data_IF_245373566424
#
_entry.id   IF_245373566424
#
_cell.length_a   1.000
_cell.length_b   1.000
_cell.length_c   1.000
_cell.angle_alpha   90.00
_cell.angle_beta   90.00
_cell.angle_gamma   90.00
#
_symmetry.space_group_name_H-M   'P 1'
#
loop_
_entity.id
_entity.type
_entity.pdbx_description
1 polymer ?
#
# COMPACT_ATOMS: atom_id res chain seq x y z
N UNK A 1 -11.44 9.98 -32.60
CA UNK A 1 -12.06 9.51 -31.19
C UNK A 1 -11.46 8.06 -31.53
N UNK A 2 -11.77 7.05 -30.37
CA UNK A 2 -11.41 5.61 -30.44
C UNK A 2 -12.27 5.35 -29.26
N UNK A 3 -12.94 4.26 -29.54
CA UNK A 3 -13.82 3.33 -28.61
C UNK A 3 -12.74 2.29 -28.03
N UNK A 4 -12.35 2.16 -26.63
CA UNK A 4 -11.72 1.01 -26.17
C UNK A 4 -12.12 -0.04 -25.65
N UNK A 5 -13.01 0.08 -24.68
CA UNK A 5 -13.78 -0.98 -24.05
C UNK A 5 -15.20 -0.87 -24.11
N UNK A 6 -16.13 -1.72 -23.43
CA UNK A 6 -17.02 -1.63 -23.14
C UNK A 6 -17.90 -2.78 -21.68
N UNK A 7 -17.86 -2.43 -20.35
CA UNK A 7 -18.19 -3.34 -19.45
C UNK A 7 -19.98 -2.62 -18.60
N UNK A 8 -20.51 -4.10 -17.98
CA UNK A 8 -21.44 -3.82 -17.18
C UNK A 8 -21.41 -2.46 -16.19
N UNK A 9 -22.26 -2.39 -15.62
CA UNK A 9 -22.06 -1.19 -14.52
C UNK A 9 -23.92 -1.10 -14.01
N UNK A 10 -23.73 -0.72 -12.62
CA UNK A 10 -25.22 -0.29 -12.04
C UNK A 10 -25.36 1.02 -12.27
N UNK A 11 -26.47 1.68 -12.79
CA UNK A 11 -26.91 3.25 -12.39
C UNK A 11 -26.48 3.35 -11.21
N UNK A 12 -25.47 4.57 -11.07
CA UNK A 12 -24.57 5.42 -10.02
C UNK A 12 -24.31 4.80 -9.31
N UNK A 13 -23.50 3.51 -9.77
CA UNK A 13 -23.12 2.75 -8.89
C UNK A 13 -23.46 1.65 -7.50
N UNK A 14 -24.74 1.47 -7.67
CA UNK A 14 -25.75 0.94 -6.28
C UNK A 14 -26.44 -0.09 -7.60
N UNK A 15 -25.65 -1.55 -6.94
CA UNK A 15 -26.44 -3.01 -7.47
C UNK A 15 -27.76 -3.18 -7.33
N UNK A 16 -28.62 -2.38 -6.65
CA UNK A 16 -29.61 -2.51 -6.57
C UNK A 16 -30.78 -1.91 -7.77
N UNK A 17 -29.92 -0.94 -8.24
CA UNK A 17 -30.12 -0.10 -9.81
C UNK A 17 -30.26 -0.92 -11.01
N UNK A 18 -31.05 -0.47 -11.87
CA UNK A 18 -30.52 -0.85 -13.42
C UNK A 18 -29.47 -1.27 -14.06
N UNK A 19 -29.16 -2.44 -14.60
CA UNK A 19 -27.80 -2.86 -15.07
C UNK A 19 -27.06 -1.94 -16.22
N UNK A 20 -26.70 -1.01 -16.92
CA UNK A 20 -26.18 -0.64 -17.93
C UNK A 20 -25.08 -1.17 -18.69
N UNK A 21 -24.99 -0.93 -20.04
CA UNK A 21 -23.47 -0.77 -20.36
C UNK A 21 -21.99 0.52 -20.53
N UNK A 22 -21.22 0.52 -20.13
CA UNK A 22 -20.64 1.33 -20.00
C UNK A 22 -19.68 1.40 -20.94
N UNK A 23 -19.75 2.45 -21.72
CA UNK A 23 -19.02 2.59 -23.15
C UNK A 23 -17.22 3.21 -22.53
N UNK A 24 -16.46 3.07 -22.77
CA UNK A 24 -14.85 3.74 -22.73
C UNK A 24 -14.65 4.45 -23.88
N UNK A 25 -14.53 5.64 -24.21
CA UNK A 25 -13.86 5.65 -25.00
C UNK A 25 -12.14 6.91 -25.17
N UNK A 26 -12.08 7.69 -26.15
CA UNK A 26 -11.41 8.93 -26.10
C UNK A 26 -10.89 9.92 -26.98
N UNK A 27 -10.68 10.57 -26.76
CA UNK A 27 -10.51 11.85 -28.15
C UNK A 27 -9.50 12.47 -28.21
N UNK A 28 -8.79 13.23 -28.87
CA UNK A 28 -7.69 13.68 -28.91
C UNK A 28 -7.80 15.28 -30.38
N UNK A 29 -7.41 16.15 -30.23
CA UNK A 29 -7.51 17.03 -31.09
C UNK A 29 -7.29 16.51 -32.79
N UNK A 30 -6.05 16.06 -32.31
CA UNK A 30 -5.52 15.45 -34.09
C UNK A 30 -5.65 14.26 -34.16
N UNK A 31 -4.77 13.41 -35.09
CA UNK A 31 -5.12 12.23 -35.52
C UNK A 31 -3.75 11.33 -34.62
N UNK A 32 -2.77 12.63 -34.91
CA UNK A 32 -0.95 11.69 -34.33
C UNK A 32 -1.21 11.93 -33.16
N UNK A 33 -1.97 12.31 -32.17
CA UNK A 33 -2.16 12.68 -30.40
C UNK A 33 -3.04 11.50 -29.81
N UNK A 34 -3.77 10.90 -30.96
CA UNK A 34 -4.31 9.67 -31.14
C UNK A 34 -3.95 8.66 -30.74
N UNK A 35 -3.13 8.24 -32.35
CA UNK A 35 -2.09 7.45 -32.64
C UNK A 35 -1.16 7.11 -30.99
N UNK A 36 -0.69 8.24 -31.12
CA UNK A 36 0.52 7.88 -29.99
C UNK A 36 -0.01 7.46 -28.71
N UNK A 37 -1.41 7.66 -28.20
CA UNK A 37 -1.81 7.44 -26.80
C UNK A 37 -2.33 5.71 -27.17
N UNK A 38 -2.52 5.66 -28.60
CA UNK A 38 -3.05 4.03 -28.95
C UNK A 38 -1.78 2.97 -28.21
N UNK A 39 -0.50 3.63 -29.16
CA UNK A 39 0.74 2.80 -28.56
C UNK A 39 0.85 2.88 -26.92
N UNK A 40 0.91 3.87 -26.35
CA UNK A 40 1.37 3.85 -25.34
C UNK A 40 0.24 3.32 -24.39
N UNK A 41 -0.88 2.87 -25.11
CA UNK A 41 -1.73 2.17 -24.07
C UNK A 41 -1.38 0.46 -24.13
N UNK A 42 -1.22 0.31 -25.65
CA UNK A 42 -0.42 -1.16 -26.44
C UNK A 42 0.85 -1.33 -25.33
N UNK A 43 2.04 -0.24 -25.42
CA UNK A 43 3.13 -1.04 -24.77
C UNK A 43 2.84 -0.79 -23.25
N UNK A 44 1.59 -0.43 -22.73
CA UNK A 44 1.16 -0.26 -21.07
C UNK A 44 0.86 -1.72 -20.71
N UNK A 45 -0.11 -2.24 -21.89
CA UNK A 45 -0.51 -3.90 -21.95
C UNK A 45 0.62 -4.60 -21.53
N UNK A 46 1.87 -4.31 -22.70
CA UNK A 46 2.76 -5.40 -22.66
C UNK A 46 3.35 -5.57 -21.50
N UNK A 47 3.33 -4.24 -20.71
CA UNK A 47 4.30 -4.34 -19.24
C UNK A 47 3.63 -4.49 -18.08
N UNK A 48 2.04 -5.04 -18.14
CA UNK A 48 1.49 -5.13 -17.41
C UNK A 48 1.89 -5.92 -16.25
N UNK A 49 2.00 -5.70 -14.58
CA UNK A 49 2.79 -6.83 -13.84
C UNK A 49 1.87 -8.22 -13.27
N UNK A 50 0.68 -8.18 -13.89
CA UNK A 50 0.11 -9.58 -13.53
C UNK A 50 0.38 -10.29 -15.35
N UNK A 51 0.53 -10.00 -16.08
CA UNK A 51 1.10 -10.49 -16.86
C UNK A 51 2.44 -11.39 -17.30
N UNK A 52 3.23 -10.12 -16.82
CA UNK A 52 4.70 -10.43 -16.70
C UNK A 52 5.07 -11.22 -15.62
N UNK A 53 4.26 -10.76 -14.31
CA UNK A 53 4.36 -11.73 -13.00
C UNK A 53 4.49 -13.26 -13.49
N UNK A 54 3.10 -13.60 -13.88
CA UNK A 54 2.98 -15.26 -14.06
C UNK A 54 3.94 -15.71 -15.31
N UNK A 55 4.41 -14.76 -16.63
CA UNK A 55 4.84 -15.33 -17.63
C UNK A 55 6.41 -15.92 -16.74
N UNK A 56 7.17 -14.87 -16.24
CA UNK A 56 8.50 -14.54 -15.24
C UNK A 56 8.70 -15.77 -13.87
N UNK A 57 7.08 -16.10 -13.53
CA UNK A 57 7.10 -16.85 -12.71
C UNK A 57 7.56 -15.77 -11.01
N UNK A 58 7.39 -14.59 -11.18
CA UNK A 58 7.57 -13.82 -10.25
C UNK A 58 6.83 -14.10 -8.95
N UNK A 59 5.37 -13.97 -8.95
CA UNK A 59 4.25 -14.06 -7.68
C UNK A 59 3.16 -15.39 -8.60
N UNK A 60 2.17 -15.32 -7.50
CA UNK A 60 0.73 -15.62 -7.64
C UNK A 60 0.07 -15.14 -6.12
N UNK A 61 -1.19 -15.32 -6.97
CA UNK A 61 -2.36 -15.18 -6.02
C UNK A 61 -3.26 -16.04 -6.03
N UNK A 62 -3.29 -16.97 -4.83
CA UNK A 62 -3.84 -18.39 -4.38
C UNK A 62 -5.14 -18.25 -4.13
N UNK A 63 -6.17 -18.95 -4.53
CA UNK A 63 -7.52 -18.64 -3.66
C UNK A 63 -7.55 -19.71 -2.42
N UNK A 64 -6.57 -20.84 -2.40
CA UNK A 64 -5.89 -21.47 -0.95
C UNK A 64 -5.89 -20.42 -0.22
N UNK A 65 -4.40 -19.52 -0.43
CA UNK A 65 -3.87 -18.33 0.60
C UNK A 65 -5.18 -16.85 0.35
N UNK A 66 -5.77 -16.69 -0.26
CA UNK A 66 -7.29 -16.03 0.00
C UNK A 66 -6.45 -14.79 -0.79
N UNK A 67 -7.92 -14.46 -1.30
CA UNK A 67 -7.93 -12.87 -2.88
C UNK A 67 -7.15 -11.61 -2.16
N UNK A 68 -6.15 -11.28 -2.88
CA UNK A 68 -5.68 -10.07 -2.25
C UNK A 68 -4.20 -10.65 -1.61
N UNK A 69 -3.65 -11.63 -1.15
CA UNK A 69 -2.51 -12.19 -0.67
C UNK A 69 -1.52 -12.62 -1.29
N UNK A 70 -0.49 -12.06 -1.62
CA UNK A 70 0.47 -12.55 -2.65
C UNK A 70 1.57 -13.22 -2.19
N UNK A 71 1.90 -14.26 -3.13
CA UNK A 71 3.40 -15.35 -2.75
C UNK A 71 4.11 -14.84 -3.67
N UNK A 72 5.47 -14.12 -3.26
CA UNK A 72 6.30 -14.03 -4.00
C UNK A 72 7.26 -15.86 -4.49
N UNK A 73 7.29 -15.96 -5.46
CA UNK A 73 7.81 -17.18 -6.13
C UNK A 73 9.64 -16.38 -6.12
N UNK A 74 10.25 -17.65 -6.19
CA UNK A 74 11.78 -17.29 -5.84
C UNK A 74 12.49 -16.25 -6.52
N UNK A 75 12.13 -16.14 -8.48
CA UNK A 75 12.55 -14.96 -9.06
C UNK A 75 12.19 -13.42 -7.77
N UNK A 76 10.60 -13.83 -8.18
CA UNK A 76 9.77 -12.22 -7.54
C UNK A 76 10.53 -11.83 -6.16
N UNK A 77 10.61 -12.87 -4.90
CA UNK A 77 11.15 -12.81 -3.96
C UNK A 77 12.84 -12.21 -3.71
N UNK A 78 13.57 -12.51 -4.82
CA UNK A 78 14.77 -11.70 -4.93
C UNK A 78 14.57 -10.88 -5.72
N UNK A 79 13.69 -10.41 -6.20
CA UNK A 79 13.72 -9.16 -7.02
C UNK A 79 13.12 -8.07 -5.74
N UNK A 80 12.53 -8.91 -4.77
CA UNK A 80 11.78 -8.08 -3.57
C UNK A 80 13.13 -7.40 -3.11
N UNK A 81 13.64 -8.41 -2.33
CA UNK A 81 14.65 -8.38 -1.93
C UNK A 81 15.90 -7.20 -2.38
N UNK A 82 16.16 -7.56 -3.49
CA UNK A 82 17.33 -6.23 -4.29
C UNK A 82 16.34 -5.38 -3.76
N UNK A 83 15.02 -4.86 -4.14
CA UNK A 83 14.59 -3.64 -4.07
C UNK A 83 14.69 -2.96 -2.62
N UNK A 84 14.43 -3.96 -1.53
CA UNK A 84 14.34 -3.39 -0.02
C UNK A 84 15.58 -3.37 0.54
N UNK A 85 16.79 -3.98 -0.22
CA UNK A 85 18.23 -3.79 0.28
C UNK A 85 18.63 -1.97 -0.46
N UNK A 86 17.76 -1.83 -1.28
CA UNK A 86 18.23 -0.48 -1.78
C UNK A 86 17.48 0.68 -1.00
N UNK A 87 16.18 0.23 -0.78
CA UNK A 87 15.05 1.09 0.47
C UNK A 87 16.37 1.23 1.52
N UNK A 88 16.87 0.31 2.68
CA UNK A 88 17.30 0.38 3.20
C UNK A 88 18.62 1.14 3.49
N UNK A 89 19.22 0.83 2.60
CA UNK A 89 20.81 1.88 2.13
C UNK A 89 20.31 2.78 1.91
N UNK A 90 19.82 3.79 1.09
CA UNK A 90 19.04 4.95 1.04
C UNK A 90 18.51 5.59 2.40
N UNK A 91 17.90 5.03 3.21
CA UNK A 91 16.90 5.60 4.35
C UNK A 91 18.49 5.68 5.14
N UNK A 92 19.32 4.91 5.81
CA UNK A 92 20.15 4.84 6.25
C UNK A 92 21.23 6.13 6.04
N UNK A 93 21.33 6.28 4.56
CA UNK A 93 22.20 7.22 4.25
C UNK A 93 21.75 8.50 4.45
N UNK A 94 20.50 8.33 4.68
CA UNK A 94 19.57 9.87 5.00
C UNK A 94 19.51 9.69 6.40
N UNK A 95 20.04 9.53 7.11
CA UNK A 95 19.67 9.67 8.31
C UNK A 95 18.60 8.75 9.27
N UNK A 96 17.88 7.78 8.83
CA UNK A 96 17.04 7.04 9.33
C UNK A 96 17.15 5.78 9.99
N UNK A 97 16.54 5.42 11.34
CA UNK A 97 16.77 4.67 12.02
C UNK A 97 15.64 3.00 11.45
N UNK A 98 16.10 2.36 11.09
CA UNK A 98 15.34 1.37 11.05
C UNK A 98 14.91 1.14 12.33
N UNK A 99 13.49 0.83 12.63
CA UNK A 99 12.46 -0.08 13.66
C UNK A 99 11.84 -0.99 12.52
N UNK A 100 11.25 -1.80 13.64
CA UNK A 100 10.81 -3.16 13.40
C UNK A 100 9.48 -3.27 14.49
N UNK A 101 8.33 -3.23 13.81
CA UNK A 101 7.13 -3.36 14.70
C UNK A 101 6.65 -4.65 14.74
N UNK A 102 5.73 -4.90 15.44
CA UNK A 102 4.68 -6.11 15.84
C UNK A 102 3.30 -6.46 14.86
N UNK A 103 2.95 -6.87 13.90
CA UNK A 103 2.03 -7.17 13.19
C UNK A 103 0.69 -7.13 14.12
N UNK A 104 0.73 -7.94 15.59
CA UNK A 104 -0.57 -7.55 16.12
C UNK A 104 -0.31 -6.71 17.91
N UNK A 105 -1.32 -5.83 17.20
CA UNK A 105 -1.01 -4.77 18.34
C UNK A 105 -2.80 -4.93 19.55
N UNK A 106 -2.25 -4.63 20.67
CA UNK A 106 -3.92 -4.64 21.65
C UNK A 106 -4.85 -3.75 20.61
N UNK A 107 -6.14 -4.08 20.50
CA UNK A 107 -7.27 -3.37 20.42
C UNK A 107 -7.50 -1.55 20.93
N UNK A 108 -7.29 -1.43 22.15
CA UNK A 108 -7.39 -0.53 22.76
C UNK A 108 -5.82 0.59 22.14
N UNK A 109 -4.84 -0.13 21.72
CA UNK A 109 -3.98 1.42 21.16
C UNK A 109 -4.58 1.71 19.78
N UNK A 110 -5.30 0.90 18.92
CA UNK A 110 -5.92 1.43 17.97
C UNK A 110 -7.10 2.37 18.23
N UNK A 111 -7.83 2.36 19.13
CA UNK A 111 -8.84 3.41 19.87
C UNK A 111 -8.37 4.68 20.44
N UNK A 112 -6.85 4.24 21.37
CA UNK A 112 -6.45 5.39 21.64
C UNK A 112 -5.92 6.74 20.91
N UNK A 113 -5.63 5.99 19.34
CA UNK A 113 -4.32 6.58 18.49
C UNK A 113 -5.86 7.18 17.54
N UNK A 114 -7.22 6.57 17.28
CA UNK A 114 -7.86 7.28 16.45
C UNK A 114 -8.23 6.34 15.49
N UNK A 115 -6.98 5.27 15.18
CA UNK A 115 -7.22 4.34 13.80
C UNK A 115 -8.45 3.54 14.20
N UNK A 116 -9.17 3.17 15.15
CA UNK A 116 -10.07 2.33 14.96
C UNK A 116 -11.21 3.10 14.36
N UNK A 117 -11.74 4.24 14.77
CA UNK A 117 -13.00 4.80 14.51
C UNK A 117 -12.86 5.44 12.80
N UNK A 118 -11.52 5.41 12.18
CA UNK A 118 -11.62 5.90 10.69
C UNK A 118 -11.22 4.85 10.20
N UNK A 119 -10.56 3.78 10.58
CA UNK A 119 -10.25 2.11 9.94
C UNK A 119 -10.77 0.89 10.14
N UNK A 120 -11.71 1.10 11.04
CA UNK A 120 -12.75 -0.13 11.89
C UNK A 120 -12.85 -1.14 10.34
N UNK A 121 -13.25 -0.96 9.62
CA UNK A 121 -14.17 -1.81 8.35
C UNK A 121 -12.72 -2.22 7.61
N UNK A 122 -11.58 -1.93 7.85
CA UNK A 122 -10.21 -2.29 7.02
C UNK A 122 -9.51 -2.96 7.80
N UNK A 123 -10.03 -3.05 9.18
CA UNK A 123 -9.12 -3.94 9.63
C UNK A 123 -9.09 -5.03 9.73
N UNK A 124 -7.76 -6.25 10.28
CA UNK A 124 -8.67 -7.85 10.64
C UNK A 124 -8.20 -7.46 12.50
N UNK A 125 -9.60 -8.36 12.87
CA UNK A 125 -9.52 -8.87 14.45
C UNK A 125 -8.72 -10.24 14.68
N UNK A 126 -8.54 -10.12 16.03
CA UNK A 126 -8.21 -11.75 16.48
C UNK A 126 -8.40 -11.91 18.22
N UNK A 127 -8.71 -12.60 18.20
CA UNK A 127 -8.77 -12.45 20.11
C UNK A 127 -7.90 -13.62 20.12
N UNK A 128 -7.27 -13.72 21.52
CA UNK A 128 -6.27 -14.31 21.90
C UNK A 128 -6.40 -13.85 23.66
N UNK A 129 -6.78 -15.37 24.37
CA UNK A 129 -6.81 -15.53 25.64
C UNK A 129 -8.12 -14.65 26.33
N UNK A 130 -9.02 -14.03 25.51
CA UNK A 130 -9.84 -12.56 26.10
C UNK A 130 -9.69 -11.09 25.98
N UNK A 131 -8.66 -11.21 25.19
CA UNK A 131 -7.92 -10.32 24.96
C UNK A 131 -7.78 -9.94 23.09
N UNK A 132 -8.91 -8.76 22.97
CA UNK A 132 -8.48 -8.34 21.43
C UNK A 132 -7.26 -7.70 21.32
N UNK A 133 -7.45 -8.41 19.76
CA UNK A 133 -6.07 -7.69 19.14
C UNK A 133 -6.58 -7.09 17.51
N UNK A 134 -6.07 -5.94 16.85
CA UNK A 134 -6.05 -5.75 15.59
C UNK A 134 -4.49 -5.90 14.37
N UNK A 135 -4.78 -6.62 13.43
CA UNK A 135 -3.60 -6.93 13.00
C UNK A 135 -3.24 -5.47 12.29
N UNK A 136 -2.29 -5.20 12.24
CA UNK A 136 -1.93 -3.56 11.78
C UNK A 136 -2.17 -3.36 10.44
N UNK A 137 -3.34 -2.42 10.04
CA UNK A 137 -3.25 -1.54 8.92
C UNK A 137 -2.52 -0.62 8.60
N UNK A 138 -1.40 -0.42 9.74
CA UNK A 138 -0.83 0.91 9.40
C UNK A 138 0.90 0.42 10.41
N UNK A 139 1.52 1.57 10.54
CA UNK A 139 3.44 1.63 10.96
C UNK A 139 3.18 1.97 12.22
N UNK A 140 2.63 2.80 12.26
CA UNK A 140 2.51 4.42 13.52
C UNK A 140 2.18 4.09 14.10
N UNK A 141 1.55 3.11 15.07
CA UNK A 141 1.53 3.04 16.72
C UNK A 141 2.97 2.26 16.85
N UNK A 142 3.66 1.48 15.80
CA UNK A 142 4.88 0.98 16.48
C UNK A 142 5.96 1.46 16.73
N UNK A 143 5.89 2.72 15.71
CA UNK A 143 7.12 4.28 15.90
C UNK A 143 6.59 4.78 17.08
N UNK A 144 5.55 5.33 17.13
CA UNK A 144 4.86 6.23 18.69
C UNK A 144 5.15 5.44 19.73
N UNK A 145 5.43 4.27 19.76
CA UNK A 145 5.51 3.15 20.80
C UNK A 145 7.02 3.42 21.34
N UNK A 146 7.57 2.95 20.30
CA UNK A 146 9.27 3.67 20.25
C UNK A 146 9.63 4.62 20.68
N UNK A 147 9.20 5.84 19.96
CA UNK A 147 9.39 7.17 20.67
C UNK A 147 8.88 7.26 21.79
N UNK A 148 7.99 6.88 22.54
CA UNK A 148 7.60 6.97 24.29
C UNK A 148 8.29 6.30 25.01
N UNK A 149 9.44 5.27 24.45
CA UNK A 149 9.77 4.30 25.35
C UNK A 149 11.36 4.88 26.11
N UNK A 150 11.48 5.75 25.64
CA UNK A 150 12.09 6.73 26.31
C UNK A 150 12.09 8.24 26.59
N UNK A 151 12.44 9.28 27.44
CA UNK A 151 12.37 10.24 28.11
C UNK A 151 13.07 11.26 26.95
N UNK A 152 12.62 11.81 26.21
CA UNK A 152 13.05 12.84 24.86
C UNK A 152 13.18 14.46 25.16
N UNK A 153 14.09 14.97 25.06
CA UNK A 153 14.38 15.94 24.79
C UNK A 153 14.21 16.85 23.44
N UNK A 154 13.57 18.15 23.42
CA UNK A 154 13.57 18.92 22.09
C UNK A 154 14.78 18.73 21.32
N UNK A 155 16.02 18.70 22.21
CA UNK A 155 17.49 18.87 21.15
C UNK A 155 17.52 17.09 20.45
N UNK A 156 16.80 16.33 20.94
CA UNK A 156 16.81 15.21 19.94
C UNK A 156 16.28 14.92 18.85
N UNK A 157 15.22 15.90 18.93
CA UNK A 157 14.68 16.15 17.63
C UNK A 157 15.59 16.91 16.15
N UNK A 158 15.48 16.53 14.92
CA UNK A 158 14.47 15.63 14.89
C UNK A 158 14.90 14.07 14.30
N UNK A 159 13.43 13.33 14.72
CA UNK A 159 14.30 11.84 14.98
C UNK A 159 13.29 11.09 13.35
N UNK A 160 13.87 10.20 13.04
CA UNK A 160 13.59 9.84 11.71
C UNK A 160 13.40 8.41 11.91
N UNK A 161 12.92 7.63 11.98
CA UNK A 161 12.25 6.09 12.38
C UNK A 161 11.76 5.40 10.51
N UNK A 162 12.30 4.45 10.34
CA UNK A 162 11.92 3.93 8.72
C UNK A 162 11.71 2.18 9.48
N UNK A 163 10.46 1.61 8.76
CA UNK A 163 10.30 0.16 8.47
C UNK A 163 9.89 -0.27 7.11
N UNK A 164 10.33 -1.34 6.80
CA UNK A 164 9.74 -2.23 5.31
C UNK A 164 8.61 -3.26 6.02
N UNK A 165 7.97 -2.10 6.59
CA UNK A 165 5.80 -2.63 7.23
C UNK A 165 5.23 -3.66 6.97
N UNK A 166 5.06 -4.97 6.63
CA UNK A 166 4.22 -5.28 6.05
C UNK A 166 2.59 -5.09 6.88
N UNK A 167 1.82 -4.52 6.62
CA UNK A 167 0.19 -4.10 6.62
C UNK A 167 -0.43 -4.74 6.21
N UNK A 168 -1.90 -5.24 6.55
CA UNK A 168 -2.67 -5.79 6.53
C UNK A 168 -4.37 -4.73 6.08
N UNK A 169 -5.28 -5.25 5.58
CA UNK A 169 -5.95 -4.30 5.02
C UNK A 169 -7.09 -5.31 4.48
N UNK A 170 -8.28 -5.52 4.94
CA UNK A 170 -9.48 -5.93 4.49
C UNK A 170 -10.22 -4.97 3.40
N UNK A 171 -9.13 -5.35 2.53
CA UNK A 171 -10.26 -4.70 1.01
C UNK A 171 -11.11 -5.51 0.64
N UNK A 172 -12.54 -5.49 0.00
CA UNK A 172 -13.33 -5.78 -1.01
C UNK A 172 -12.66 -6.12 -1.81
N UNK A 173 -13.71 -7.78 -2.62
CA UNK A 173 -12.87 -8.26 -3.72
C UNK A 173 -12.63 -7.71 -4.84
N UNK A 174 -14.22 -6.80 -4.84
CA UNK A 174 -14.51 -6.41 -6.32
C UNK A 174 -13.35 -5.23 -6.67
N UNK A 175 -12.63 -4.57 -5.31
CA UNK A 175 -11.53 -3.77 -5.40
C UNK A 175 -10.53 -3.69 -5.54
N UNK A 176 -9.66 -5.21 -5.64
CA UNK A 176 -8.48 -6.13 -5.87
C UNK A 176 -8.27 -5.90 -7.41
N UNK A 177 -6.53 -5.04 -7.25
CA UNK A 177 -5.99 -5.77 -8.24
C UNK A 177 -4.73 -5.56 -8.45
N UNK A 178 -4.55 -6.89 -8.85
CA UNK A 178 -3.42 -7.24 -9.16
C UNK A 178 -2.28 -7.02 -7.76
N UNK A 179 -0.88 -6.45 -7.99
CA UNK A 179 -0.29 -5.89 -6.98
C UNK A 179 -0.46 -4.73 -6.73
N UNK A 180 -1.38 -3.88 -7.34
CA UNK A 180 -1.49 -2.13 -6.95
C UNK A 180 -2.84 -2.08 -6.14
N UNK A 181 -3.79 -3.35 -5.73
CA UNK A 181 -4.37 -3.19 -4.26
C UNK A 181 -4.71 -4.37 -3.98
N UNK A 182 -4.33 -5.21 -2.79
CA UNK A 182 -4.06 -6.07 -2.58
C UNK A 182 -4.36 -5.99 -0.95
N UNK A 183 -4.68 -7.06 -0.04
CA UNK A 183 -5.00 -7.50 1.07
C UNK A 183 -3.43 -7.22 2.34
N UNK A 184 -2.74 -7.63 1.80
CA UNK A 184 -1.34 -7.56 2.46
C UNK A 184 -0.62 -6.98 1.56
N UNK A 185 0.39 -6.22 2.13
CA UNK A 185 1.82 -5.59 1.67
C UNK A 185 2.64 -4.68 2.37
N UNK A 186 4.05 -4.82 1.55
CA UNK A 186 5.03 -4.05 2.40
C UNK A 186 5.04 -2.50 2.05
N UNK A 187 5.32 -1.83 2.82
CA UNK A 187 5.12 -0.31 2.66
C UNK A 187 6.75 -0.13 3.44
N UNK A 188 7.29 0.44 2.17
CA UNK A 188 8.61 1.73 2.66
C UNK A 188 8.44 2.79 3.25
N UNK A 189 7.65 2.10 5.00
CA UNK A 189 6.98 3.65 5.96
C UNK A 189 8.01 4.08 6.49
N UNK A 190 8.09 5.38 6.64
CA UNK A 190 8.88 6.59 7.29
C UNK A 190 8.42 7.51 8.25
N UNK A 191 8.50 7.97 9.49
CA UNK A 191 7.78 8.24 10.53
C UNK A 191 9.12 9.81 11.10
N UNK A 192 8.67 10.90 10.09
CA UNK A 192 9.87 12.00 11.02
C UNK A 192 8.69 12.81 11.71
N UNK A 193 9.42 12.73 13.10
CA UNK A 193 9.37 13.56 14.83
C UNK A 193 10.11 14.61 15.30
N UNK A 194 9.66 15.69 14.42
CA UNK A 194 10.10 17.20 14.50
C UNK A 194 9.37 18.14 15.20
N UNK A 195 9.77 19.42 15.60
CA UNK A 195 9.38 20.27 15.93
C UNK A 195 8.88 21.33 14.99
N UNK A 196 7.79 22.25 14.76
CA UNK A 196 6.93 22.92 14.18
C UNK A 196 8.36 23.37 13.23
N UNK A 197 9.35 24.63 13.84
CA UNK A 197 10.21 25.11 13.26
C UNK A 197 11.36 24.17 12.16
N UNK A 198 11.23 22.71 12.56
CA UNK A 198 12.04 22.39 11.89
C UNK A 198 11.17 21.16 10.51
N UNK A 199 9.96 21.55 10.20
CA UNK A 199 9.09 21.04 9.25
C UNK A 199 9.54 21.22 8.09
N UNK A 200 9.98 22.59 7.79
CA UNK A 200 9.97 22.60 6.46
C UNK A 200 11.36 22.26 5.82
N UNK A 201 12.60 22.23 6.70
CA UNK A 201 13.46 21.56 6.48
C UNK A 201 13.30 20.17 5.91
N UNK A 202 12.47 19.37 7.47
CA UNK A 202 12.41 18.09 7.17
C UNK A 202 11.93 17.53 5.68
N UNK A 203 10.82 18.46 5.24
CA UNK A 203 9.89 18.33 4.47
C UNK A 203 10.63 18.00 2.82
N UNK A 204 11.71 19.62 2.79
CA UNK A 204 12.74 19.56 1.65
C UNK A 204 13.61 18.60 1.18
N UNK A 205 14.19 18.21 2.80
CA UNK A 205 14.93 17.06 2.76
C UNK A 205 15.06 15.38 2.23
N UNK A 206 13.44 15.48 1.78
CA UNK A 206 13.04 13.90 1.45
C UNK A 206 12.81 13.95 -0.25
#
# INVERSE_FOLDING_TARGET
FKLLNVSGTYWRGDARNQVLQRIYGTAFPDAKGLEDYLLMLEEARKRDHRKLGRELDLFSIQDEAGPGLVIYHPKGAMLRTILEDFEKKEHLKRGYQIVVGPHLLRLELWQQSGHFENYRDKMYFTKVEDVEYGIKPMNCLAHMIIYKSQIRSYRDLPIRYFELGTVYRHEKSGELHGLLRVRGFTQDDAHILCRPDQLNEEICSI
#
